data_IF_095159353954
#
_entry.id   IF_095159353954
#
_cell.length_a   1.000
_cell.length_b   1.000
_cell.length_c   1.000
_cell.angle_alpha   90.00
_cell.angle_beta   90.00
_cell.angle_gamma   90.00
#
_symmetry.space_group_name_H-M   'P 1'
#
loop_
_entity.id
_entity.type
_entity.pdbx_description
1 polymer ?
#
# COMPACT_ATOMS: atom_id res chain seq x y z
N UNK A 1 3.04 77.84 -22.30
CA UNK A 1 3.46 76.76 -22.48
C UNK A 1 2.58 75.31 -21.06
N UNK A 2 2.25 74.52 -22.06
CA UNK A 2 0.84 73.85 -21.48
C UNK A 2 1.88 72.16 -20.98
N UNK A 3 1.94 72.31 -19.71
CA UNK A 3 2.48 70.88 -19.37
C UNK A 3 1.31 69.74 -19.60
N UNK A 4 1.73 68.78 -20.19
CA UNK A 4 1.26 67.49 -20.42
C UNK A 4 1.53 66.13 -19.18
N UNK A 5 0.50 66.59 -18.16
CA UNK A 5 0.73 65.28 -17.57
C UNK A 5 0.51 64.00 -17.91
N UNK A 6 1.62 62.85 -18.06
CA UNK A 6 1.69 61.38 -19.08
C UNK A 6 0.77 60.99 -17.46
N UNK A 7 -0.26 60.19 -17.52
CA UNK A 7 -0.89 59.29 -16.20
C UNK A 7 0.06 57.71 -16.41
N UNK A 8 1.00 57.11 -16.32
CA UNK A 8 1.45 55.72 -16.12
C UNK A 8 0.25 54.85 -15.64
N UNK A 9 -0.29 54.47 -16.31
CA UNK A 9 -1.41 53.29 -15.67
C UNK A 9 -0.04 51.97 -15.54
N UNK A 10 0.02 51.38 -14.31
CA UNK A 10 0.81 50.05 -14.00
C UNK A 10 -0.63 48.97 -14.10
N UNK A 11 0.01 48.46 -15.00
CA UNK A 11 -0.87 47.11 -14.98
C UNK A 11 -0.32 46.31 -14.07
N UNK A 12 -0.88 45.93 -12.93
CA UNK A 12 -0.67 44.81 -12.59
C UNK A 12 -1.07 43.12 -13.15
N UNK A 13 0.05 42.54 -13.61
CA UNK A 13 -0.02 41.32 -13.92
C UNK A 13 0.03 40.50 -13.28
N UNK A 14 -1.10 40.01 -12.98
CA UNK A 14 -1.61 38.91 -11.89
C UNK A 14 -0.47 37.84 -12.49
N UNK A 15 0.43 37.41 -12.50
CA UNK A 15 1.11 35.97 -12.93
C UNK A 15 -0.19 34.78 -12.18
N UNK A 16 -1.11 34.67 -12.67
CA UNK A 16 -1.53 33.02 -12.11
C UNK A 16 -0.40 32.36 -12.52
N UNK A 17 0.14 31.94 -11.42
CA UNK A 17 0.56 30.50 -11.48
C UNK A 17 -0.16 29.09 -12.09
N UNK A 18 0.55 29.28 -13.17
CA UNK A 18 -0.40 27.74 -13.15
C UNK A 18 0.37 26.66 -12.45
N UNK A 19 -0.43 26.38 -11.96
CA UNK A 19 0.05 25.29 -10.76
C UNK A 19 0.46 24.21 -11.54
N UNK A 20 1.67 23.50 -11.22
CA UNK A 20 2.12 22.42 -12.63
C UNK A 20 0.63 21.22 -12.17
N UNK A 21 0.65 20.27 -13.45
CA UNK A 21 0.13 19.54 -12.89
C UNK A 21 0.61 18.02 -11.92
N UNK A 22 -0.02 17.35 -11.08
CA UNK A 22 -0.14 16.74 -9.93
C UNK A 22 0.25 15.03 -10.51
N UNK A 23 0.99 14.79 -11.08
CA UNK A 23 0.86 13.57 -11.21
C UNK A 23 0.98 12.22 -10.40
N UNK A 24 -0.72 11.03 -10.53
CA UNK A 24 -0.28 10.66 -9.54
C UNK A 24 -0.17 9.25 -10.14
N UNK A 25 0.70 8.32 -9.89
CA UNK A 25 1.22 7.38 -10.65
C UNK A 25 0.40 6.17 -9.23
N UNK A 26 -0.65 5.14 -10.37
CA UNK A 26 -1.60 3.75 -9.74
C UNK A 26 -0.05 2.97 -9.66
N UNK A 27 -0.84 1.96 -8.32
CA UNK A 27 -0.23 0.70 -8.61
C UNK A 27 -0.86 -0.21 -9.41
N UNK A 28 -2.20 0.18 -9.13
CA UNK A 28 -3.41 -1.11 -9.87
C UNK A 28 -4.14 -0.35 -10.82
N UNK A 29 -4.82 -0.73 -11.66
CA UNK A 29 -5.86 0.06 -12.51
C UNK A 29 -7.23 0.57 -12.12
N UNK A 30 -7.62 1.36 -12.05
CA UNK A 30 -8.67 2.48 -12.01
C UNK A 30 -10.34 1.14 -11.64
N UNK A 31 -10.51 1.14 -10.53
CA UNK A 31 -11.48 0.06 -10.70
C UNK A 31 -11.73 -0.06 -8.41
N UNK A 32 -12.53 1.16 -8.68
CA UNK A 32 -13.33 1.28 -6.99
C UNK A 32 -14.31 0.05 -6.83
N UNK A 33 -14.51 -1.36 -7.56
CA UNK A 33 -15.33 -1.84 -6.45
C UNK A 33 -14.04 -3.32 -5.85
N UNK A 34 -12.87 -3.42 -6.48
CA UNK A 34 -11.91 -4.17 -6.40
C UNK A 34 -10.23 -3.55 -5.75
N UNK A 35 -10.28 -2.36 -5.74
CA UNK A 35 -9.01 -2.01 -5.52
C UNK A 35 -9.00 -0.59 -4.25
N UNK A 36 -9.09 -0.71 -3.08
CA UNK A 36 -8.73 0.38 -1.70
C UNK A 36 -7.68 1.37 -2.06
N UNK A 37 -6.54 0.76 -3.10
CA UNK A 37 -5.63 1.63 -3.26
C UNK A 37 -6.08 2.92 -4.46
N UNK A 38 -7.02 2.34 -4.91
CA UNK A 38 -7.37 3.15 -6.16
C UNK A 38 -8.56 3.66 -5.62
N UNK A 39 -9.57 3.36 -4.31
CA UNK A 39 -10.25 4.07 -3.88
C UNK A 39 -9.62 5.22 -3.05
N UNK A 40 -8.17 5.22 -2.49
CA UNK A 40 -8.00 6.26 -1.69
C UNK A 40 -7.04 7.43 -3.18
N UNK A 41 -6.41 6.76 -4.04
CA UNK A 41 -5.77 7.67 -5.54
C UNK A 41 -7.19 8.57 -5.82
N UNK A 42 -7.99 7.84 -6.07
CA UNK A 42 -9.41 8.52 -6.40
C UNK A 42 -10.04 9.79 -6.01
N UNK A 43 -10.28 9.38 -4.76
CA UNK A 43 -10.55 10.28 -3.66
C UNK A 43 -9.66 11.35 -3.49
N UNK A 44 -8.60 11.26 -3.02
CA UNK A 44 -7.19 12.23 -3.13
C UNK A 44 -7.01 13.13 -4.34
N UNK A 45 -7.09 12.44 -5.26
CA UNK A 45 -7.36 13.35 -6.71
C UNK A 45 -8.27 13.91 -6.91
N UNK A 46 -9.72 13.86 -6.42
CA UNK A 46 -10.88 14.66 -6.52
C UNK A 46 -10.65 15.63 -5.77
N UNK A 47 -10.24 15.48 -4.32
CA UNK A 47 -10.70 16.90 -3.68
C UNK A 47 -9.49 17.72 -3.92
N UNK A 48 -7.85 17.14 -4.42
CA UNK A 48 -7.18 17.82 -5.22
C UNK A 48 -7.91 18.63 -6.62
N UNK A 49 -8.70 18.18 -7.21
CA UNK A 49 -9.08 19.05 -8.27
C UNK A 49 -10.18 19.77 -7.91
N UNK A 50 -11.17 19.78 -6.70
CA UNK A 50 -11.77 20.70 -6.03
C UNK A 50 -11.45 21.47 -5.60
N UNK A 51 -10.12 21.52 -5.25
CA UNK A 51 -9.49 22.52 -4.51
C UNK A 51 -8.66 23.08 -5.59
N UNK A 52 -8.60 23.15 -7.47
CA UNK A 52 -8.05 24.26 -7.97
C UNK A 52 -6.58 23.69 -8.75
N UNK A 53 -6.05 22.05 -7.80
CA UNK A 53 -4.93 21.53 -9.07
C UNK A 53 -5.47 20.98 -10.20
N UNK A 54 -4.62 21.10 -10.91
CA UNK A 54 -5.12 20.07 -12.05
C UNK A 54 -3.92 18.99 -11.49
N UNK A 55 -5.08 17.36 -11.81
CA UNK A 55 -4.63 16.49 -11.68
C UNK A 55 -4.55 14.99 -12.37
N UNK A 56 -2.92 14.39 -12.83
CA UNK A 56 -3.54 13.07 -13.90
C UNK A 56 -3.26 11.71 -13.45
N UNK A 57 -3.77 11.08 -13.35
CA UNK A 57 -3.65 9.52 -12.62
C UNK A 57 -2.85 9.22 -14.32
N UNK A 58 -1.74 8.20 -14.08
CA UNK A 58 -1.01 8.00 -14.77
C UNK A 58 -1.06 6.27 -14.32
N UNK A 59 -1.37 5.87 -15.06
CA UNK A 59 -2.00 3.88 -15.35
C UNK A 59 -0.81 3.27 -14.55
N UNK A 60 -1.24 2.37 -14.05
CA UNK A 60 -0.12 1.11 -13.40
C UNK A 60 1.10 0.71 -14.50
N UNK A 61 2.23 1.23 -14.12
CA UNK A 61 3.02 0.45 -15.37
C UNK A 61 3.61 1.51 -16.26
N UNK A 62 2.74 2.37 -16.40
CA UNK A 62 3.24 3.75 -17.38
C UNK A 62 4.17 4.57 -17.04
N UNK A 63 4.67 4.69 -15.94
CA UNK A 63 5.95 5.27 -15.53
C UNK A 63 7.00 4.40 -14.55
N UNK A 64 7.13 2.87 -15.12
CA UNK A 64 7.63 2.15 -14.81
C UNK A 64 7.95 1.35 -13.69
N UNK A 65 8.34 0.54 -13.22
CA UNK A 65 8.32 -0.24 -11.98
C UNK A 65 8.76 0.32 -10.62
N UNK A 66 8.68 -0.39 -9.37
CA UNK A 66 8.82 0.49 -8.09
C UNK A 66 9.69 0.95 -7.83
N UNK A 67 11.24 1.02 -8.77
CA UNK A 67 12.29 1.78 -8.25
C UNK A 67 12.28 2.91 -9.00
N UNK A 68 11.74 2.18 -10.62
CA UNK A 68 11.75 3.90 -11.38
C UNK A 68 11.00 4.80 -11.18
N UNK A 69 9.67 4.21 -10.09
CA UNK A 69 8.61 5.43 -9.75
C UNK A 69 9.52 5.99 -8.74
N UNK A 70 9.91 5.49 -7.54
CA UNK A 70 10.70 6.06 -6.71
C UNK A 70 11.68 7.22 -6.85
N UNK A 71 12.53 6.64 -8.01
CA UNK A 71 13.90 7.76 -8.73
C UNK A 71 12.59 8.74 -9.44
N UNK A 72 11.67 8.52 -10.16
CA UNK A 72 11.35 9.74 -10.29
C UNK A 72 10.11 10.78 -9.31
N UNK A 73 10.00 10.19 -8.17
CA UNK A 73 9.75 11.01 -7.33
C UNK A 73 10.27 11.81 -6.23
N UNK A 74 11.59 11.11 -6.40
CA UNK A 74 13.38 11.56 -5.67
C UNK A 74 13.93 12.72 -6.47
N UNK A 75 13.36 12.55 -7.98
CA UNK A 75 14.13 13.75 -8.94
C UNK A 75 13.17 14.86 -9.65
N UNK A 76 11.71 14.56 -8.47
CA UNK A 76 10.89 15.77 -8.81
C UNK A 76 10.03 15.43 -10.45
N UNK A 77 10.19 14.70 -10.94
CA UNK A 77 9.82 14.03 -12.41
C UNK A 77 7.86 13.87 -12.00
N UNK A 78 7.91 13.38 -10.98
CA UNK A 78 6.51 12.68 -10.60
C UNK A 78 6.24 13.14 -9.25
N UNK A 79 5.03 13.55 -8.75
CA UNK A 79 4.58 14.44 -7.86
C UNK A 79 3.88 13.01 -6.72
N UNK A 80 3.20 12.48 -6.79
CA UNK A 80 2.73 11.31 -6.25
C UNK A 80 2.56 10.16 -6.19
N UNK A 81 3.14 9.05 -5.96
CA UNK A 81 3.78 7.70 -6.08
C UNK A 81 2.44 6.60 -5.16
N UNK A 82 1.47 6.25 -5.54
CA UNK A 82 1.43 4.69 -4.79
C UNK A 82 2.33 3.81 -5.27
N UNK A 83 3.20 3.27 -4.23
CA UNK A 83 4.23 2.52 -4.49
C UNK A 83 3.80 0.88 -3.38
N UNK A 84 4.96 -0.40 -3.38
CA UNK A 84 5.45 -0.92 -2.43
C UNK A 84 5.54 -0.71 -1.06
N UNK A 85 5.42 -1.18 0.22
CA UNK A 85 5.65 -0.14 1.37
C UNK A 85 7.54 -0.64 1.71
N UNK A 86 7.94 -1.57 0.48
CA UNK A 86 9.60 -1.87 0.15
C UNK A 86 9.83 -0.79 -0.44
N UNK A 87 9.20 0.51 -1.12
CA UNK A 87 9.97 1.41 -1.88
C UNK A 87 10.76 2.27 -0.46
N UNK A 88 10.02 2.71 0.14
CA UNK A 88 10.00 3.25 2.01
C UNK A 88 11.23 2.39 2.48
N UNK A 89 10.76 1.15 3.03
CA UNK A 89 11.38 0.22 3.41
C UNK A 89 13.30 0.17 2.81
N UNK A 90 13.67 0.25 1.83
CA UNK A 90 15.09 0.53 1.32
C UNK A 90 16.12 1.81 1.89
N UNK A 91 15.21 2.92 2.25
CA UNK A 91 15.71 3.83 3.18
C UNK A 91 15.36 4.02 4.23
N UNK A 92 14.45 3.13 4.83
CA UNK A 92 14.11 3.28 6.59
C UNK A 92 13.34 2.00 6.68
N UNK A 93 14.24 0.84 7.05
CA UNK A 93 13.80 -0.43 7.19
C UNK A 93 12.99 -0.27 8.48
N UNK A 94 13.14 0.17 9.49
CA UNK A 94 11.59 0.32 10.61
C UNK A 94 10.74 0.66 9.64
N UNK A 95 9.90 1.10 8.96
CA UNK A 95 8.62 0.77 8.27
C UNK A 95 7.99 -0.75 8.16
N UNK A 96 8.99 -1.72 7.82
CA UNK A 96 8.63 -3.27 7.72
C UNK A 96 8.00 -3.52 8.88
N UNK A 97 7.97 -2.86 9.97
CA UNK A 97 6.84 -2.64 11.11
C UNK A 97 5.51 -3.05 10.97
N UNK A 98 4.58 -2.19 9.99
CA UNK A 98 3.53 -2.18 9.11
C UNK A 98 3.21 -3.90 8.43
N UNK A 99 3.99 -4.89 8.51
CA UNK A 99 4.07 -5.94 7.46
C UNK A 99 4.58 -7.16 8.76
N UNK A 100 4.75 -6.89 10.17
CA UNK A 100 4.83 -7.84 10.83
C UNK A 100 3.72 -9.14 10.73
N UNK A 101 3.52 -9.74 10.77
CA UNK A 101 2.21 -10.56 10.40
C UNK A 101 1.55 -10.43 11.52
N UNK A 102 0.22 -10.29 11.46
CA UNK A 102 -0.91 -10.37 12.86
C UNK A 102 -0.68 -8.85 14.16
N UNK A 103 1.01 -8.26 13.15
CA UNK A 103 0.82 -7.05 14.20
C UNK A 103 -0.60 -5.94 14.20
N UNK A 104 -0.93 -5.59 13.68
CA UNK A 104 -2.44 -5.47 13.57
C UNK A 104 -3.74 -6.08 13.79
N UNK A 105 -4.71 -6.11 14.57
CA UNK A 105 -6.23 -6.81 14.76
C UNK A 105 -7.22 -6.05 13.84
N UNK A 106 -7.13 -4.74 13.15
CA UNK A 106 -7.80 -4.00 12.06
C UNK A 106 -6.95 -2.85 11.82
N UNK A 107 -7.87 -2.76 10.66
CA UNK A 107 -7.07 -1.29 10.66
C UNK A 107 -7.30 0.17 11.48
N UNK A 108 -8.55 -0.01 11.99
CA UNK A 108 -7.93 1.16 12.61
C UNK A 108 -7.37 1.52 14.33
N UNK A 109 -7.28 0.24 14.74
CA UNK A 109 -5.98 -0.39 15.44
C UNK A 109 -4.25 -0.09 14.52
N UNK A 110 -4.34 0.03 13.57
CA UNK A 110 -3.16 0.15 12.58
C UNK A 110 -3.11 1.86 13.04
N UNK A 111 -4.21 2.27 12.41
CA UNK A 111 -4.21 4.16 12.06
C UNK A 111 -3.89 4.40 14.24
N UNK A 112 -4.11 4.15 14.80
CA UNK A 112 -3.75 4.48 16.03
C UNK A 112 -2.60 4.15 16.63
N UNK A 113 -1.67 3.31 16.21
CA UNK A 113 -0.76 2.29 16.38
C UNK A 113 0.18 3.50 15.76
N UNK A 114 -0.17 3.95 14.79
CA UNK A 114 1.36 4.59 13.71
C UNK A 114 0.86 6.05 14.00
N UNK A 115 -0.30 6.60 14.65
CA UNK A 115 0.28 8.01 15.35
C UNK A 115 0.29 8.14 16.75
N UNK A 116 0.34 6.78 17.42
CA UNK A 116 1.10 7.00 18.90
C UNK A 116 2.22 6.46 18.70
N UNK A 117 3.48 6.31 17.89
CA UNK A 117 4.34 6.11 16.99
C UNK A 117 5.15 6.99 16.51
N UNK A 118 4.13 8.49 16.37
CA UNK A 118 4.90 9.17 15.19
C UNK A 118 5.16 8.79 14.50
N UNK A 119 5.03 7.44 13.45
CA UNK A 119 5.63 7.04 12.20
C UNK A 119 6.01 7.20 11.18
N UNK A 120 5.04 8.52 11.15
CA UNK A 120 5.38 8.88 9.62
C UNK A 120 6.97 10.19 9.73
N UNK A 121 6.63 11.19 11.20
CA UNK A 121 7.84 11.90 11.44
C UNK A 121 8.68 11.21 11.41
N UNK A 122 9.42 9.92 11.86
CA UNK A 122 10.31 8.88 11.81
C UNK A 122 11.13 8.86 10.64
N UNK A 123 9.74 8.27 10.19
CA UNK A 123 10.14 7.59 8.53
C UNK A 123 10.64 8.91 7.37
N UNK A 124 9.76 9.98 7.62
CA UNK A 124 10.29 11.40 6.68
C UNK A 124 11.37 11.61 7.21
N UNK A 125 12.23 11.43 8.36
CA UNK A 125 13.47 12.43 8.54
C UNK A 125 14.78 11.56 7.37
N UNK A 126 14.49 10.38 7.19
CA UNK A 126 15.35 9.98 6.67
C UNK A 126 14.94 9.85 4.95
N UNK A 127 13.62 9.73 4.85
CA UNK A 127 13.27 9.98 3.25
C UNK A 127 13.73 11.04 2.93
N UNK A 128 13.58 12.17 3.52
CA UNK A 128 13.85 14.08 3.39
C UNK A 128 15.12 13.57 2.53
N UNK A 129 16.40 13.08 2.61
CA UNK A 129 17.38 13.03 2.45
C UNK A 129 17.28 12.20 0.75
N UNK A 130 16.35 11.52 0.75
CA UNK A 130 15.96 10.98 -0.65
C UNK A 130 15.45 12.37 -1.65
N UNK A 131 14.66 13.41 -1.11
CA UNK A 131 14.09 14.04 -1.46
C UNK A 131 12.32 13.64 -1.56
N UNK A 132 11.84 12.71 -0.84
CA UNK A 132 11.27 11.92 -0.95
C UNK A 132 9.83 12.00 0.58
N UNK A 133 8.50 12.16 0.33
CA UNK A 133 7.88 12.01 1.80
C UNK A 133 7.05 10.67 1.86
N UNK A 134 6.74 10.37 2.54
CA UNK A 134 5.82 9.29 3.01
C UNK A 134 4.48 10.38 3.57
N UNK A 135 3.64 9.98 2.79
CA UNK A 135 2.03 10.90 2.95
C UNK A 135 1.05 10.01 3.57
N UNK A 136 1.03 9.11 2.90
CA UNK A 136 -0.32 7.74 3.60
C UNK A 136 0.25 6.58 3.38
N UNK A 137 0.05 5.63 4.08
CA UNK A 137 -0.48 4.54 3.77
C UNK A 137 -1.82 3.78 3.55
N UNK A 138 -1.96 3.77 2.51
CA UNK A 138 -2.89 3.29 2.00
C UNK A 138 -3.56 1.84 1.59
N UNK A 139 -4.87 0.86 2.33
CA UNK A 139 -4.86 -0.33 2.13
C UNK A 139 -5.36 -0.61 0.69
N UNK A 140 -4.29 -1.31 0.50
CA UNK A 140 -4.84 -2.04 -1.24
C UNK A 140 -6.03 -3.05 -1.07
N UNK A 141 -6.32 -3.64 -0.34
CA UNK A 141 -7.43 -4.26 0.26
C UNK A 141 -7.76 -4.80 1.36
N UNK A 142 -8.77 -5.59 1.96
CA UNK A 142 -8.86 -6.21 3.27
C UNK A 142 -7.77 -7.33 3.71
N UNK A 143 -7.30 -7.64 4.41
CA UNK A 143 -5.80 -8.51 5.32
C UNK A 143 -5.87 -9.34 4.25
N UNK A 144 -4.68 -9.83 4.05
CA UNK A 144 -4.17 -10.93 3.54
C UNK A 144 -4.49 -12.74 3.39
N UNK A 145 -4.87 -13.42 2.30
CA UNK A 145 -5.37 -14.77 2.90
C UNK A 145 -4.34 -15.42 2.07
N UNK A 146 -4.32 -16.90 2.20
CA UNK A 146 -3.62 -17.97 1.54
C UNK A 146 -4.02 -18.00 0.23
N UNK A 147 -3.69 -18.00 -0.88
CA UNK A 147 -4.52 -18.19 -2.34
C UNK A 147 -3.44 -19.36 -2.71
N UNK A 148 -4.18 -20.37 -3.52
CA UNK A 148 -3.12 -21.42 -3.97
C UNK A 148 -4.04 -21.91 -4.87
N UNK A 149 -3.50 -22.89 -6.44
CA UNK A 149 -3.90 -23.17 -7.15
C UNK A 149 -4.28 -24.99 -6.81
N UNK A 150 -4.19 -25.48 -6.17
CA UNK A 150 -4.06 -26.92 -5.62
C UNK A 150 -4.89 -27.26 -4.51
N UNK A 151 -4.60 -26.61 -3.21
CA UNK A 151 -5.25 -27.85 -2.34
C UNK A 151 -5.35 -26.31 -0.80
N UNK A 152 -6.78 -27.02 -0.41
CA UNK A 152 -7.13 -25.77 0.71
C UNK A 152 -5.80 -25.75 1.53
N UNK A 153 -6.41 -24.46 2.54
CA UNK A 153 -5.25 -24.70 3.93
C UNK A 153 -5.98 -23.77 4.29
N UNK A 154 -6.30 -24.55 5.98
CA UNK A 154 -6.84 -24.05 6.95
C UNK A 154 -5.89 -23.83 7.87
N UNK A 155 -4.68 -24.60 8.05
CA UNK A 155 -3.51 -24.75 9.36
C UNK A 155 -2.20 -24.33 8.52
N UNK A 156 -1.13 -24.04 9.34
CA UNK A 156 -0.03 -24.12 8.44
C UNK A 156 0.64 -25.70 8.56
N UNK A 157 -0.05 -26.56 8.95
CA UNK A 157 0.46 -27.76 8.49
C UNK A 157 -0.06 -27.92 7.18
N UNK A 158 -1.10 -27.58 6.51
CA UNK A 158 -1.56 -27.57 5.38
C UNK A 158 -0.47 -26.74 4.35
N UNK A 159 0.47 -25.72 4.67
CA UNK A 159 1.24 -25.72 3.55
C UNK A 159 2.91 -26.19 3.24
N UNK A 160 2.97 -27.31 3.91
CA UNK A 160 4.00 -28.09 4.15
C UNK A 160 5.04 -28.45 2.80
N UNK A 161 4.10 -28.58 1.58
CA UNK A 161 4.75 -28.88 0.27
C UNK A 161 4.42 -27.93 -0.53
N UNK A 162 3.88 -26.64 -0.25
CA UNK A 162 4.01 -25.54 -1.17
C UNK A 162 4.99 -24.76 -1.37
N UNK A 163 5.00 -24.71 -2.73
CA UNK A 163 5.58 -23.26 -3.21
C UNK A 163 5.47 -22.02 -3.55
N UNK A 164 5.54 -21.14 -2.47
CA UNK A 164 5.29 -19.94 -2.42
C UNK A 164 5.41 -18.81 -2.96
N UNK A 165 4.93 -18.21 -3.37
CA UNK A 165 5.82 -16.69 -3.94
C UNK A 165 5.52 -15.86 -2.61
N UNK A 166 6.93 -15.24 -2.98
CA UNK A 166 7.16 -14.19 -1.81
C UNK A 166 7.53 -12.97 -2.45
N UNK A 167 7.17 -11.91 -1.96
CA UNK A 167 7.94 -10.54 -2.13
C UNK A 167 9.12 -10.27 -1.27
N UNK A 168 9.81 -10.37 -0.23
CA UNK A 168 10.93 -10.55 0.10
C UNK A 168 11.17 -11.44 0.77
N UNK A 169 12.23 -11.52 1.79
CA UNK A 169 13.24 -12.51 2.49
C UNK A 169 12.02 -12.26 3.97
N UNK A 170 11.51 -11.62 4.08
CA UNK A 170 10.79 -11.53 5.06
C UNK A 170 9.64 -12.76 4.98
N UNK A 171 8.55 -12.71 4.04
CA UNK A 171 7.81 -13.61 3.16
C UNK A 171 8.28 -14.96 3.31
N UNK A 172 9.68 -14.93 2.91
CA UNK A 172 10.17 -16.42 2.86
C UNK A 172 10.26 -16.55 4.26
N UNK A 173 10.96 -16.22 5.42
CA UNK A 173 10.88 -16.03 6.47
C UNK A 173 9.42 -17.29 7.30
N UNK A 174 8.51 -15.93 6.59
CA UNK A 174 7.11 -16.43 7.25
C UNK A 174 6.91 -17.88 6.79
N UNK A 175 6.90 -18.32 5.18
CA UNK A 175 6.64 -19.36 4.77
C UNK A 175 7.66 -20.75 5.61
N UNK A 176 8.49 -20.45 5.59
CA UNK A 176 9.71 -21.25 6.43
C UNK A 176 9.09 -21.95 7.80
N UNK A 177 8.57 -20.77 8.34
CA UNK A 177 8.07 -20.48 9.88
C UNK A 177 6.29 -21.35 10.08
N UNK A 178 6.43 -21.45 8.72
CA UNK A 178 4.65 -22.31 8.65
C UNK A 178 5.10 -23.90 7.74
N UNK A 179 6.43 -24.18 7.76
CA UNK A 179 6.65 -25.35 6.77
C UNK A 179 6.55 -25.60 5.42
N UNK A 180 6.79 -24.57 4.69
CA UNK A 180 6.36 -24.33 3.42
C UNK A 180 7.73 -23.57 3.04
N UNK A 181 7.80 -23.06 1.57
CA UNK A 181 8.96 -22.52 0.80
C UNK A 181 8.43 -21.26 0.04
N UNK A 182 9.27 -20.32 0.08
CA UNK A 182 9.13 -19.14 -0.72
C UNK A 182 10.26 -19.07 -1.53
N UNK A 183 9.83 -18.61 -2.79
CA UNK A 183 10.70 -17.61 -3.72
C UNK A 183 10.09 -16.37 -4.28
N UNK A 184 11.12 -15.38 -4.46
CA UNK A 184 11.06 -14.49 -4.58
C UNK A 184 10.71 -14.32 -5.88
N UNK A 185 9.15 -13.81 -5.98
CA UNK A 185 8.77 -13.90 -7.84
C UNK A 185 8.00 -12.49 -8.09
N UNK A 186 9.18 -11.42 -9.14
CA UNK A 186 8.32 -10.37 -9.97
C UNK A 186 6.97 -10.12 -10.17
N UNK A 187 6.09 -9.44 -9.25
CA UNK A 187 4.49 -9.66 -9.72
C UNK A 187 3.96 -10.21 -11.38
N UNK A 188 4.47 -9.34 -12.33
CA UNK A 188 4.54 -9.28 -13.89
C UNK A 188 4.58 -10.97 -13.81
N UNK A 189 5.30 -11.68 -12.96
CA UNK A 189 5.69 -13.35 -13.41
C UNK A 189 4.89 -13.94 -12.93
N UNK A 190 4.16 -13.64 -11.52
CA UNK A 190 3.10 -14.54 -10.86
C UNK A 190 1.89 -15.23 -11.51
N UNK A 191 1.16 -14.91 -12.63
CA UNK A 191 0.84 -15.64 -13.28
C UNK A 191 1.03 -16.69 -14.18
N UNK A 192 2.38 -16.46 -14.91
CA UNK A 192 3.16 -17.77 -15.42
C UNK A 192 3.33 -18.56 -14.66
N UNK A 193 3.99 -18.32 -13.21
CA UNK A 193 4.50 -19.19 -12.24
C UNK A 193 3.58 -19.94 -11.63
N UNK A 194 2.27 -19.13 -11.36
CA UNK A 194 1.39 -20.67 -11.12
C UNK A 194 0.48 -21.31 -12.52
N UNK A 195 0.61 -20.58 -13.07
CA UNK A 195 0.25 -21.28 -14.48
C UNK A 195 1.56 -23.17 -14.93
N UNK A 196 2.66 -22.97 -14.62
CA UNK A 196 3.54 -23.61 -14.81
C UNK A 196 3.80 -24.28 -13.59
N UNK A 197 2.92 -24.36 -12.30
CA UNK A 197 3.25 -24.62 -11.31
C UNK A 197 4.99 -24.13 -10.79
N UNK A 198 5.69 -23.42 -10.65
CA UNK A 198 6.60 -22.96 -10.19
C UNK A 198 6.63 -22.00 -8.69
N UNK A 199 4.94 -21.89 -8.51
CA UNK A 199 4.36 -21.30 -7.58
C UNK A 199 2.88 -22.24 -7.46
N UNK A 200 2.98 -22.15 -6.50
CA UNK A 200 1.54 -22.48 -6.17
C UNK A 200 0.37 -21.98 -4.97
N UNK A 201 0.75 -20.65 -4.79
CA UNK A 201 -0.22 -19.96 -4.34
C UNK A 201 0.94 -18.90 -3.66
N UNK A 202 0.28 -17.27 -3.23
CA UNK A 202 0.63 -16.40 -2.82
C UNK A 202 -0.03 -15.68 -1.44
N UNK A 203 0.19 -15.01 -0.53
CA UNK A 203 -0.65 -13.47 0.20
C UNK A 203 -0.75 -12.42 -0.66
N UNK A 204 -2.24 -12.87 -0.46
CA UNK A 204 -2.50 -11.41 -0.86
C UNK A 204 -3.98 -11.02 -0.31
N UNK A 205 -4.60 -9.76 -0.61
CA UNK A 205 -6.21 -9.50 -0.47
C UNK A 205 -7.19 -10.54 -1.48
N UNK A 206 -7.87 -10.61 -0.85
CA UNK A 206 -9.29 -11.67 -1.70
C UNK A 206 -9.62 -11.39 -3.01
N UNK A 207 -9.64 -9.93 -3.13
CA UNK A 207 -9.35 -8.84 -4.55
C UNK A 207 -9.08 -9.27 -5.94
N UNK A 208 -7.12 -9.40 -5.02
CA UNK A 208 -6.30 -9.97 -6.09
C UNK A 208 -6.67 -10.82 -7.37
N UNK A 209 -6.82 -11.68 -6.84
CA UNK A 209 -7.17 -12.86 -8.31
C UNK A 209 -7.90 -12.52 -8.83
N UNK A 210 -9.38 -11.66 -8.79
CA UNK A 210 -10.47 -11.42 -9.75
C UNK A 210 -9.94 -9.72 -10.20
N UNK A 211 -8.76 -8.77 -9.49
CA UNK A 211 -8.08 -7.65 -10.39
C UNK A 211 -7.50 -7.94 -11.47
N UNK A 212 -6.75 -9.37 -11.00
CA UNK A 212 -5.70 -9.48 -12.20
C UNK A 212 -6.26 -10.51 -13.04
N UNK A 213 -7.33 -11.09 -13.07
CA UNK A 213 -7.89 -12.35 -13.79
C UNK A 213 -6.81 -13.82 -13.57
N UNK A 214 -6.56 -13.90 -12.42
CA UNK A 214 -6.21 -14.87 -12.08
C UNK A 214 -6.92 -16.21 -11.51
N UNK A 215 -8.47 -15.75 -11.42
CA UNK A 215 -9.47 -16.85 -10.78
C UNK A 215 -9.82 -18.31 -11.61
N UNK A 216 -8.76 -18.19 -13.00
CA UNK A 216 -8.54 -19.69 -14.02
C UNK A 216 -7.73 -20.07 -13.23
N UNK A 217 -6.89 -20.29 -12.51
CA UNK A 217 -5.70 -20.93 -12.36
C UNK A 217 -5.59 -20.86 -10.45
N UNK A 218 -6.27 -20.11 -10.04
CA UNK A 218 -6.50 -19.90 -8.39
C UNK A 218 -7.56 -20.87 -7.86
N UNK A 219 -7.46 -21.74 -7.38
CA UNK A 219 -8.57 -22.86 -6.56
C UNK A 219 -9.12 -22.56 -5.43
N UNK A 220 -8.31 -21.93 -4.58
CA UNK A 220 -8.38 -21.99 -3.25
C UNK A 220 -8.17 -20.45 -2.70
N UNK A 221 -9.14 -20.25 -1.42
CA UNK A 221 -8.45 -18.50 -0.81
C UNK A 221 -8.89 -19.24 0.71
N UNK A 222 -7.79 -19.25 1.83
CA UNK A 222 -8.22 -19.06 3.21
C UNK A 222 -8.07 -17.74 3.76
N UNK A 223 -9.03 -17.36 4.41
CA UNK A 223 -9.19 -16.09 4.96
C UNK A 223 -8.02 -15.89 6.66
N UNK A 224 -6.67 -16.08 6.29
CA UNK A 224 -5.97 -16.23 7.39
C UNK A 224 -5.76 -14.51 7.96
N UNK A 225 -6.24 -13.75 7.89
CA UNK A 225 -5.85 -12.36 7.61
C UNK A 225 -4.68 -11.62 8.44
N UNK A 226 -3.63 -12.42 7.39
CA UNK A 226 -2.14 -12.20 8.25
C UNK A 226 -1.21 -11.05 8.36
N UNK A 227 -1.53 -9.81 6.99
CA UNK A 227 -0.70 -8.66 7.07
C UNK A 227 -2.07 -7.84 6.14
N UNK A 228 -1.96 -6.49 6.62
CA UNK A 228 -2.81 -5.66 6.02
C UNK A 228 -1.84 -5.80 4.69
N UNK A 229 -2.32 -5.58 3.07
CA UNK A 229 -1.61 -4.90 2.23
C UNK A 229 -2.09 -3.53 2.31
N UNK A 230 -0.57 -2.99 2.05
CA UNK A 230 -0.38 -1.66 2.18
C UNK A 230 0.35 -1.23 1.15
N UNK A 231 0.02 -0.01 1.04
CA UNK A 231 1.03 0.92 -0.34
C UNK A 231 1.61 2.15 0.64
N UNK A 232 2.51 2.31 0.28
CA UNK A 232 3.45 3.74 0.17
C UNK A 232 2.65 4.57 -0.37
N UNK A 233 1.99 5.72 0.16
CA UNK A 233 1.95 7.12 -0.85
C UNK A 233 3.01 8.05 -0.65
N UNK A 234 3.88 8.13 -1.61
CA UNK A 234 5.43 8.40 -1.66
C UNK A 234 5.10 9.83 -2.84
N UNK A 235 5.40 11.27 -2.18
CA UNK A 235 5.06 12.35 -2.70
C UNK A 235 6.89 12.85 -3.14
N UNK A 236 7.44 13.69 -4.08
CA UNK A 236 8.14 14.27 -3.97
C UNK A 236 8.50 15.46 -2.78
N UNK A 237 9.95 15.80 -2.28
CA UNK A 237 9.71 16.56 -1.11
C UNK A 237 9.65 17.94 -2.01
N UNK A 238 10.25 18.16 -2.83
CA UNK A 238 10.80 19.36 -3.85
C UNK A 238 9.43 19.56 -4.26
N UNK A 239 8.60 18.79 -4.61
CA UNK A 239 7.18 19.46 -5.19
C UNK A 239 6.26 19.82 -3.24
N UNK A 240 6.32 19.06 -2.68
CA UNK A 240 5.08 19.16 -1.71
C UNK A 240 5.84 20.74 -0.85
N UNK A 241 6.99 21.07 -0.80
CA UNK A 241 7.64 22.05 -0.15
C UNK A 241 7.15 23.16 -1.20
N UNK A 242 7.40 23.46 -2.05
CA UNK A 242 6.84 24.11 -3.44
C UNK A 242 5.78 24.48 -3.67
N UNK A 243 4.50 23.56 -2.85
CA UNK A 243 3.31 24.55 -2.51
C UNK A 243 3.13 25.63 -1.59
N UNK A 244 2.22 26.24 -2.25
CA UNK A 244 1.84 27.71 -1.38
C UNK A 244 1.01 27.06 0.08
N UNK A 245 0.78 27.81 1.51
CA UNK A 245 0.05 27.31 2.74
C UNK A 245 -1.03 26.97 2.48
N UNK A 246 -1.80 27.75 1.52
CA UNK A 246 -3.20 27.28 0.88
C UNK A 246 -3.18 25.57 -0.47
N UNK A 247 -2.65 25.79 -0.89
CA UNK A 247 -2.10 24.29 -1.50
C UNK A 247 -2.01 23.48 -0.48
N UNK A 248 -0.86 23.64 -0.19
CA UNK A 248 -0.30 22.55 1.42
C UNK A 248 -1.56 22.06 1.76
N UNK A 249 -2.53 23.02 2.47
CA UNK A 249 -3.15 22.53 3.56
C UNK A 249 -4.80 21.88 2.69
N UNK A 250 -4.64 21.55 1.86
CA UNK A 250 -5.79 21.54 0.60
C UNK A 250 -5.05 20.08 0.26
N UNK A 251 -3.76 19.70 0.62
CA UNK A 251 -2.86 18.11 0.07
C UNK A 251 -3.53 17.09 1.38
N UNK A 252 -3.35 18.14 2.45
CA UNK A 252 -3.04 17.40 3.75
C UNK A 252 -5.09 17.27 4.06
N UNK A 253 -5.51 18.11 3.75
CA UNK A 253 -7.17 17.96 3.88
C UNK A 253 -7.38 16.54 2.82
N UNK A 254 -6.74 16.51 1.53
CA UNK A 254 -7.21 15.21 0.89
C UNK A 254 -6.63 14.10 0.84
N UNK A 255 -5.31 14.00 1.76
CA UNK A 255 -5.63 12.92 2.36
C UNK A 255 -6.57 12.25 3.37
N UNK A 256 -6.79 13.22 4.38
CA UNK A 256 -7.88 12.88 5.51
C UNK A 256 -9.27 12.13 4.55
N UNK A 257 -9.62 13.18 3.24
CA UNK A 257 -10.67 12.75 2.68
C UNK A 257 -10.12 11.29 2.26
N UNK A 258 -9.17 11.30 1.54
CA UNK A 258 -9.04 9.50 0.95
C UNK A 258 -8.29 8.54 2.21
N UNK A 259 -8.14 8.88 3.11
CA UNK A 259 -7.98 7.87 4.44
C UNK A 259 -9.38 7.36 4.32
N UNK A 260 -10.49 8.40 5.15
CA UNK A 260 -11.70 8.16 5.60
C UNK A 260 -12.56 7.46 4.40
N UNK A 261 -12.85 7.85 2.52
CA UNK A 261 -13.02 7.18 1.69
C UNK A 261 -12.50 5.66 1.87
N UNK A 262 -11.17 5.66 1.90
CA UNK A 262 -10.81 4.25 1.69
C UNK A 262 -11.08 3.42 3.10
N UNK A 263 -11.28 3.99 4.35
CA UNK A 263 -12.02 2.95 5.36
C UNK A 263 -13.66 3.15 5.60
N UNK A 264 -14.32 3.63 4.58
CA UNK A 264 -15.50 3.04 4.57
C UNK A 264 -15.63 2.09 3.36
N UNK A 265 -14.76 2.03 2.83
CA UNK A 265 -15.05 1.35 1.87
C UNK A 265 -14.41 -0.18 2.47
N UNK A 266 -13.22 0.00 2.85
CA UNK A 266 -12.86 -1.51 3.56
C UNK A 266 -14.08 -2.20 4.32
N UNK A 267 -14.94 -1.26 5.24
CA UNK A 267 -16.04 -1.59 6.04
C UNK A 267 -16.77 -2.93 5.51
N UNK A 268 -17.11 -2.69 4.17
CA UNK A 268 -17.60 -4.32 3.72
C UNK A 268 -16.70 -4.79 2.75
N UNK A 269 -15.63 -4.49 2.27
CA UNK A 269 -14.92 -5.21 1.30
C UNK A 269 -14.38 -7.04 1.45
N UNK A 270 -14.14 -7.23 2.59
CA UNK A 270 -13.73 -8.28 2.96
C UNK A 270 -14.99 -9.31 2.75
N UNK A 271 -15.88 -9.05 3.17
CA UNK A 271 -16.77 -9.98 2.51
C UNK A 271 -17.37 -9.71 0.72
N UNK A 272 -17.34 -8.80 0.85
CA UNK A 272 -17.11 -8.47 -1.05
C UNK A 272 -16.25 -9.20 -1.52
N UNK A 273 -15.18 -9.33 -1.16
CA UNK A 273 -13.85 -9.70 -1.49
C UNK A 273 -14.14 -11.57 -1.61
N UNK A 274 -14.47 -11.80 -0.66
CA UNK A 274 -15.14 -13.49 -0.39
C UNK A 274 -15.66 -13.58 -0.95
N UNK A 275 -17.06 -13.48 -1.29
CA UNK A 275 -18.02 -13.20 -2.06
C UNK A 275 -17.66 -13.62 -3.56
N UNK A 276 -17.22 -12.14 -4.17
CA UNK A 276 -16.34 -12.64 -5.45
C UNK A 276 -15.59 -13.47 -5.62
N UNK A 277 -14.79 -14.12 -5.09
CA UNK A 277 -14.34 -15.33 -5.19
C UNK A 277 -14.80 -16.52 -5.57
N UNK A 278 -15.94 -16.66 -4.61
CA UNK A 278 -16.83 -17.58 -4.53
C UNK A 278 -17.74 -18.02 -5.90
N UNK A 279 -18.10 -16.03 -6.27
CA UNK A 279 -18.89 -15.98 -7.67
C UNK A 279 -17.56 -16.93 -9.01
N UNK A 280 -16.65 -16.67 -8.72
CA UNK A 280 -15.71 -16.86 -9.91
C UNK A 280 -15.00 -18.26 -9.59
N UNK A 281 -15.64 -19.01 -8.92
CA UNK A 281 -15.62 -20.60 -8.95
C UNK A 281 -14.24 -20.94 -7.74
N UNK A 282 -13.81 -20.08 -7.12
CA UNK A 282 -13.03 -20.32 -6.29
C UNK A 282 -13.16 -20.87 -4.70
N UNK A 283 -12.76 -21.75 -4.39
CA UNK A 283 -13.74 -22.02 -2.62
C UNK A 283 -12.62 -21.16 -1.89
N UNK A 284 -13.63 -20.68 -0.95
CA UNK A 284 -13.09 -20.03 -0.05
C UNK A 284 -13.23 -20.42 1.77
N UNK A 285 -11.89 -20.83 2.13
CA UNK A 285 -12.17 -21.51 3.57
C UNK A 285 -12.14 -20.36 4.47
N UNK A 286 -13.30 -20.26 5.04
CA UNK A 286 -13.33 -19.50 6.11
C UNK A 286 -12.89 -19.68 7.23
N UNK A 287 -11.75 -19.34 7.85
CA UNK A 287 -11.09 -19.64 9.15
C UNK A 287 -12.06 -18.92 10.34
N UNK A 288 -11.95 -20.17 11.34
CA UNK A 288 -12.12 -20.09 12.74
C UNK A 288 -11.30 -19.09 13.24
N UNK A 289 -11.50 -18.26 14.29
CA UNK A 289 -10.63 -17.56 15.16
C UNK A 289 -9.23 -18.38 16.15
N UNK A 290 -10.32 -19.93 16.11
CA UNK A 290 -8.44 -20.83 16.47
C UNK A 290 -7.59 -21.24 15.56
N UNK A 291 -8.50 -21.12 14.24
CA UNK A 291 -7.60 -21.35 13.32
C UNK A 291 -6.59 -20.24 12.74
N UNK A 292 -7.23 -18.89 12.80
CA UNK A 292 -6.42 -18.31 13.01
C UNK A 292 -5.08 -17.86 13.72
N UNK A 293 -5.50 -18.29 14.87
CA UNK A 293 -4.75 -18.20 16.11
C UNK A 293 -3.56 -19.14 15.96
N UNK A 294 -3.62 -20.74 15.37
CA UNK A 294 -2.65 -21.38 14.72
C UNK A 294 -1.41 -20.63 13.87
N UNK A 295 -2.00 -19.96 12.76
CA UNK A 295 -1.62 -19.22 12.02
C UNK A 295 -0.23 -18.26 13.00
N UNK A 296 -1.34 -17.38 13.59
CA UNK A 296 -0.61 -16.46 14.34
C UNK A 296 0.69 -16.88 15.30
N UNK A 297 0.42 -17.75 16.06
CA UNK A 297 1.61 -18.77 16.78
C UNK A 297 2.72 -18.92 15.75
N UNK A 298 2.37 -19.96 14.57
CA UNK A 298 3.46 -20.04 13.54
C UNK A 298 4.44 -19.37 13.35
N UNK A 299 3.93 -17.99 13.26
CA UNK A 299 4.65 -16.68 12.41
C UNK A 299 5.04 -16.25 13.36
N UNK A 300 5.29 -16.08 14.78
CA UNK A 300 5.94 -15.38 15.62
C UNK A 300 7.45 -15.24 15.46
N UNK A 301 8.55 -16.55 15.17
CA UNK A 301 9.16 -16.44 14.46
C UNK A 301 9.98 -15.45 13.96
N UNK A 302 8.98 -15.01 12.85
CA UNK A 302 9.71 -14.11 12.02
C UNK A 302 9.54 -12.55 13.08
N UNK A 303 8.97 -12.46 14.23
CA UNK A 303 9.79 -11.27 14.98
C UNK A 303 10.90 -10.82 15.47
N UNK A 304 12.09 -12.27 15.10
CA UNK A 304 13.58 -12.27 15.44
C UNK A 304 14.19 -12.39 14.01
N UNK A 305 13.26 -12.28 12.85
CA UNK A 305 14.15 -11.87 11.57
C UNK A 305 14.77 -10.95 11.80
N UNK A 306 16.02 -11.00 10.65
CA UNK A 306 16.33 -9.85 10.41
C UNK A 306 16.29 -8.56 9.71
N UNK A 307 14.92 -8.46 9.57
CA UNK A 307 14.07 -7.54 8.85
C UNK A 307 14.29 -5.90 9.29
N UNK A 308 14.36 -5.98 10.76
CA UNK A 308 14.25 -5.27 11.35
C UNK A 308 15.12 -4.89 12.42
N UNK A 309 16.24 -3.82 13.24
CA UNK A 309 16.48 -3.81 14.25
C UNK A 309 15.49 -5.01 15.79
N UNK A 310 16.39 -5.50 16.82
CA UNK A 310 15.87 -5.63 17.58
C UNK A 310 14.85 -4.39 18.11
N UNK A 311 15.14 -3.63 18.71
CA UNK A 311 14.45 -2.51 19.37
C UNK A 311 13.26 -2.09 18.49
N UNK A 312 13.58 -2.21 16.97
CA UNK A 312 12.34 -1.21 16.16
C UNK A 312 11.54 -2.09 16.47
N UNK A 313 11.35 -3.59 16.08
CA UNK A 313 10.24 -4.63 16.27
C UNK A 313 9.67 -4.97 17.74
N UNK A 314 10.82 -4.51 18.77
CA UNK A 314 10.75 -4.38 20.36
C UNK A 314 8.97 -3.16 20.38
N UNK A 315 9.89 -1.89 19.36
CA UNK A 315 8.83 -1.01 19.42
C UNK A 315 7.35 -1.08 18.60
N UNK A 316 7.39 -1.72 17.95
CA UNK A 316 6.05 -2.06 16.88
C UNK A 316 5.39 -3.18 17.47
N UNK A 317 5.95 -3.78 18.36
CA UNK A 317 5.25 -4.87 19.63
C UNK A 317 3.95 -3.99 20.17
N UNK A 318 5.09 -3.29 21.29
CA UNK A 318 4.56 -2.23 22.52
C UNK A 318 3.85 -0.99 21.57
N UNK A 319 3.78 -0.38 20.31
CA UNK A 319 2.74 0.03 19.90
C UNK A 319 1.68 -0.55 19.46
N UNK A 320 1.68 -1.61 18.94
CA UNK A 320 0.42 -2.99 18.69
C UNK A 320 -0.03 -2.63 20.13
N UNK A 321 0.64 -3.43 20.89
CA UNK A 321 0.05 -3.76 22.49
C UNK A 321 -0.53 -2.76 22.93
N UNK A 322 -0.11 -1.48 23.09
CA UNK A 322 -0.49 -0.47 23.83
C UNK A 322 -1.83 0.38 23.44
N UNK A 323 -2.01 0.21 22.13
CA UNK A 323 -2.96 0.53 21.11
C UNK A 323 -4.38 -0.16 20.74
N UNK A 324 -4.20 -1.55 21.04
CA UNK A 324 -5.28 -2.37 20.22
C UNK A 324 -6.71 -2.22 20.83
#
# INVERSE_FOLDING_TARGET
MKLKALTLTALLAMATSASAEVKIALDSKPDLETSGSYNWAFAFGNALKESGMDVREMPRGSVGNEAEKFDQVSTGLLEVSLSDVRAVAQVDQFIYGVRLPYIFANIDHMDRALAAGDVYTRVNENLAEQDAILLALAPLGPASGVITTTQAVRSPADMSELRMRALDDAQIAMYQAWGSSGTIVPWGEVPAGLQTGVIDGYLNSPFIPVMFGQTDFVKNFANADVIWPLRAVIVSKTWYDGLSDNDRAAVDAAVETADAATRTWLAEASENGLTALEEKGVTVQRLTDEERAVFREASLPVYNSDLMSAEDTALWKKLSDENR
#
